data_IF_886866505911
#
_entry.id   IF_886866505911
#
_cell.length_a   1.000
_cell.length_b   1.000
_cell.length_c   1.000
_cell.angle_alpha   90.00
_cell.angle_beta   90.00
_cell.angle_gamma   90.00
#
_symmetry.space_group_name_H-M   'P 1'
#
loop_
_entity.id
_entity.type
_entity.pdbx_description
1 polymer ?
#
# COMPACT_ATOMS: atom_id res chain seq x y z
N UNK A 1 -72.57 4.60 -205.29
CA UNK A 1 -74.15 5.52 -205.34
C UNK A 1 -74.75 5.63 -204.11
N UNK A 2 -74.96 6.15 -203.44
CA UNK A 2 -75.25 6.91 -202.28
C UNK A 2 -77.01 6.60 -202.01
N UNK A 3 -77.67 5.37 -202.14
CA UNK A 3 -78.67 5.04 -202.22
C UNK A 3 -79.71 4.16 -201.66
N UNK A 4 -78.54 3.95 -200.48
CA UNK A 4 -78.57 2.43 -200.07
C UNK A 4 -79.04 2.88 -197.95
N UNK A 5 -78.70 3.82 -197.85
CA UNK A 5 -78.47 3.79 -196.35
C UNK A 5 -79.78 4.01 -195.58
N UNK A 6 -80.71 4.52 -196.20
CA UNK A 6 -82.44 4.85 -195.75
C UNK A 6 -83.45 3.75 -195.60
N UNK A 7 -82.61 2.12 -195.78
CA UNK A 7 -83.33 0.92 -195.93
C UNK A 7 -82.91 0.73 -194.17
N UNK A 8 -81.89 0.74 -193.53
CA UNK A 8 -81.68 -0.19 -192.36
C UNK A 8 -82.15 0.65 -190.94
N UNK A 9 -82.30 1.94 -191.27
CA UNK A 9 -82.88 2.55 -189.71
C UNK A 9 -84.51 2.19 -189.40
N UNK A 10 -85.06 1.77 -190.78
CA UNK A 10 -86.32 1.38 -190.71
C UNK A 10 -86.93 -0.33 -189.80
N UNK A 11 -85.39 -0.85 -189.66
CA UNK A 11 -85.71 -2.38 -188.98
C UNK A 11 -85.37 -2.05 -187.69
N UNK A 12 -84.45 -1.08 -186.85
CA UNK A 12 -84.25 -1.01 -185.65
C UNK A 12 -85.60 -0.39 -184.79
N UNK A 13 -86.32 0.39 -185.39
CA UNK A 13 -87.17 1.04 -184.97
C UNK A 13 -88.55 0.25 -184.83
N UNK A 14 -88.59 -0.86 -185.61
CA UNK A 14 -89.91 -2.31 -185.44
C UNK A 14 -88.94 -3.18 -184.32
N UNK A 15 -87.74 -3.12 -184.32
CA UNK A 15 -87.47 -4.12 -183.60
C UNK A 15 -87.85 -3.35 -181.73
N UNK A 16 -87.47 -2.35 -181.16
CA UNK A 16 -88.02 -1.48 -180.39
C UNK A 16 -89.31 -1.52 -180.00
N UNK A 17 -90.07 -1.99 -180.75
CA UNK A 17 -91.30 -1.91 -180.77
C UNK A 17 -91.80 -2.86 -180.18
N UNK A 18 -91.66 -3.90 -180.81
CA UNK A 18 -91.72 -5.53 -180.38
C UNK A 18 -91.85 -5.56 -179.00
N UNK A 19 -90.18 -4.88 -178.17
CA UNK A 19 -90.17 -5.06 -176.72
C UNK A 19 -90.70 -4.46 -175.95
N UNK A 20 -91.45 -3.14 -176.58
CA UNK A 20 -92.40 -2.60 -175.85
C UNK A 20 -93.78 -3.10 -175.24
N UNK A 21 -93.82 -4.04 -176.78
CA UNK A 21 -95.30 -4.85 -176.47
C UNK A 21 -95.38 -5.86 -175.78
N UNK A 22 -94.28 -6.50 -175.26
CA UNK A 22 -94.04 -7.64 -174.22
C UNK A 22 -94.03 -7.08 -172.85
N UNK A 23 -93.29 -5.96 -173.04
CA UNK A 23 -93.46 -5.61 -171.53
C UNK A 23 -94.85 -4.87 -171.08
N UNK A 24 -95.49 -4.48 -172.35
CA UNK A 24 -97.17 -4.32 -172.04
C UNK A 24 -97.44 -5.48 -171.94
N UNK A 25 -97.53 -6.51 -172.78
CA UNK A 25 -98.47 -7.90 -172.23
C UNK A 25 -98.10 -8.31 -170.60
N UNK A 26 -97.06 -8.11 -170.18
CA UNK A 26 -96.34 -8.17 -169.19
C UNK A 26 -97.50 -7.61 -167.72
N UNK A 27 -97.40 -6.14 -168.40
CA UNK A 27 -98.07 -5.05 -167.41
C UNK A 27 -99.35 -5.39 -167.39
N UNK A 28 -100.06 -5.61 -168.29
CA UNK A 28 -101.24 -5.41 -168.45
C UNK A 28 -102.39 -6.25 -167.40
N UNK A 29 -102.44 -8.04 -167.68
CA UNK A 29 -103.22 -8.35 -166.85
C UNK A 29 -103.08 -8.51 -165.12
N UNK A 30 -103.68 -7.97 -164.55
CA UNK A 30 -103.84 -7.86 -163.46
C UNK A 30 -103.37 -8.83 -162.23
N UNK A 31 -103.66 -10.36 -162.69
CA UNK A 31 -103.47 -11.43 -162.30
C UNK A 31 -102.02 -12.03 -162.25
N UNK A 32 -101.07 -11.64 -163.72
CA UNK A 32 -99.53 -11.96 -163.06
C UNK A 32 -98.88 -11.27 -162.68
N UNK A 33 -99.48 -9.55 -161.72
CA UNK A 33 -99.10 -8.88 -161.31
C UNK A 33 -99.06 -9.02 -159.37
N UNK A 34 -99.98 -10.12 -159.39
CA UNK A 34 -100.73 -9.97 -157.88
C UNK A 34 -100.15 -11.20 -157.64
N UNK A 35 -100.22 -12.46 -158.36
CA UNK A 35 -99.81 -13.52 -158.06
C UNK A 35 -99.14 -14.59 -159.19
N UNK A 36 -98.37 -14.18 -159.51
CA UNK A 36 -96.97 -14.22 -160.84
C UNK A 36 -95.64 -14.81 -159.78
N UNK A 37 -95.58 -16.66 -160.10
CA UNK A 37 -95.28 -17.56 -159.41
C UNK A 37 -94.49 -18.54 -160.71
N UNK A 38 -93.11 -18.49 -160.82
CA UNK A 38 -93.13 -19.34 -161.64
C UNK A 38 -92.42 -20.84 -161.21
N UNK A 39 -94.01 -21.17 -161.62
CA UNK A 39 -93.65 -22.97 -160.81
C UNK A 39 -93.26 -23.64 -161.68
N UNK A 40 -92.67 -23.83 -162.71
CA UNK A 40 -91.49 -24.71 -163.69
C UNK A 40 -90.15 -24.06 -163.38
N UNK A 41 -89.91 -22.95 -162.51
CA UNK A 41 -88.30 -22.45 -161.50
C UNK A 41 -88.25 -23.28 -160.48
N UNK A 42 -89.45 -22.96 -159.34
CA UNK A 42 -89.29 -23.41 -158.10
C UNK A 42 -89.39 -25.13 -157.89
N UNK A 43 -90.19 -26.17 -159.64
CA UNK A 43 -90.29 -27.46 -159.35
C UNK A 43 -88.19 -27.36 -159.82
N UNK A 44 -87.98 -26.71 -160.50
CA UNK A 44 -86.29 -27.09 -160.56
C UNK A 44 -85.64 -26.66 -159.51
N UNK A 45 -85.92 -25.86 -158.75
CA UNK A 45 -85.37 -25.64 -157.20
C UNK A 45 -85.28 -26.35 -156.29
N UNK A 46 -85.99 -27.59 -155.86
CA UNK A 46 -86.61 -28.07 -155.18
C UNK A 46 -86.41 -29.69 -155.18
N UNK A 47 -86.09 -29.91 -156.90
CA UNK A 47 -84.87 -30.97 -157.69
C UNK A 47 -83.34 -31.02 -157.10
N UNK A 48 -83.12 -29.90 -157.17
CA UNK A 48 -82.02 -29.07 -157.06
C UNK A 48 -81.39 -29.35 -155.62
N UNK A 49 -82.33 -28.79 -154.94
CA UNK A 49 -81.93 -28.76 -153.28
C UNK A 49 -82.04 -30.00 -152.71
N UNK A 50 -83.27 -31.34 -153.34
CA UNK A 50 -83.15 -32.48 -153.11
C UNK A 50 -81.98 -32.94 -153.43
N UNK A 51 -81.38 -33.32 -154.51
CA UNK A 51 -80.45 -33.44 -155.45
C UNK A 51 -78.52 -33.42 -154.76
N UNK A 52 -78.63 -32.24 -153.79
CA UNK A 52 -77.76 -31.71 -152.78
C UNK A 52 -77.67 -32.12 -151.01
N UNK A 53 -78.49 -32.04 -150.62
CA UNK A 53 -79.47 -33.23 -149.95
C UNK A 53 -78.88 -34.47 -149.52
N UNK A 54 -78.94 -35.32 -150.71
CA UNK A 54 -78.41 -36.67 -151.08
C UNK A 54 -76.80 -36.40 -151.14
N UNK A 55 -76.22 -35.77 -152.24
CA UNK A 55 -75.14 -35.32 -151.94
C UNK A 55 -74.36 -35.21 -150.31
N UNK A 56 -74.73 -34.68 -149.35
CA UNK A 56 -74.59 -33.79 -148.05
C UNK A 56 -74.44 -35.24 -147.26
N UNK A 57 -76.03 -36.31 -147.38
CA UNK A 57 -76.00 -37.36 -146.39
C UNK A 57 -75.27 -38.65 -146.62
N UNK A 58 -74.69 -38.65 -148.04
CA UNK A 58 -73.25 -39.38 -148.44
C UNK A 58 -72.50 -38.86 -148.29
N UNK A 59 -71.56 -37.53 -148.21
CA UNK A 59 -71.19 -37.06 -147.44
C UNK A 59 -70.72 -37.57 -146.02
N UNK A 60 -71.84 -37.22 -145.45
CA UNK A 60 -71.73 -37.79 -143.90
C UNK A 60 -71.38 -39.05 -143.50
N UNK A 61 -72.28 -40.12 -144.78
CA UNK A 61 -72.03 -41.68 -144.21
C UNK A 61 -70.46 -42.06 -144.47
N UNK A 62 -69.51 -41.55 -145.65
CA UNK A 62 -68.53 -41.74 -145.51
C UNK A 62 -67.53 -41.04 -144.39
N UNK A 63 -67.76 -39.98 -143.96
CA UNK A 63 -67.17 -39.33 -142.74
C UNK A 63 -67.31 -39.84 -141.99
N UNK A 64 -68.38 -40.71 -141.12
CA UNK A 64 -68.49 -41.49 -139.86
C UNK A 64 -68.09 -42.98 -140.42
N UNK A 65 -68.07 -43.66 -141.33
CA UNK A 65 -67.21 -44.91 -141.38
C UNK A 65 -65.57 -44.69 -141.33
N UNK A 66 -65.20 -43.79 -141.90
CA UNK A 66 -63.92 -43.28 -141.82
C UNK A 66 -63.30 -43.56 -140.45
N UNK A 67 -64.37 -41.69 -139.52
CA UNK A 67 -64.27 -41.80 -137.99
C UNK A 67 -63.97 -43.20 -136.93
N UNK A 68 -65.15 -44.34 -137.53
CA UNK A 68 -65.15 -45.22 -137.15
C UNK A 68 -64.29 -46.64 -137.34
N UNK A 69 -63.60 -46.25 -138.32
CA UNK A 69 -61.96 -46.96 -138.53
C UNK A 69 -60.90 -46.50 -137.77
N UNK A 70 -60.99 -45.53 -137.72
CA UNK A 70 -60.00 -44.98 -136.70
C UNK A 70 -59.99 -44.86 -135.25
N UNK A 71 -61.09 -44.67 -134.53
CA UNK A 71 -61.43 -45.34 -133.55
C UNK A 71 -61.08 -46.66 -133.38
N UNK A 72 -61.17 -47.67 -134.06
CA UNK A 72 -60.98 -48.93 -133.86
C UNK A 72 -59.41 -49.13 -133.79
N UNK A 73 -58.42 -48.66 -134.54
CA UNK A 73 -56.82 -48.38 -134.42
C UNK A 73 -56.68 -48.36 -133.36
N UNK A 74 -56.76 -46.81 -132.38
CA UNK A 74 -56.44 -46.36 -131.62
C UNK A 74 -56.61 -46.71 -130.57
N UNK A 75 -57.75 -47.68 -130.39
CA UNK A 75 -58.20 -48.40 -129.39
C UNK A 75 -56.92 -50.14 -128.81
N UNK A 76 -57.35 -50.10 -130.42
CA UNK A 76 -55.41 -51.11 -130.53
C UNK A 76 -54.38 -51.15 -130.20
N UNK A 77 -53.73 -49.64 -130.21
CA UNK A 77 -52.50 -49.21 -129.84
C UNK A 77 -52.63 -48.92 -128.42
N UNK A 78 -53.42 -48.78 -127.99
CA UNK A 78 -53.64 -47.99 -126.39
C UNK A 78 -53.65 -49.53 -125.86
N UNK A 79 -54.44 -50.63 -126.04
CA UNK A 79 -53.92 -51.92 -125.69
C UNK A 79 -52.90 -52.53 -125.67
N UNK A 80 -52.10 -52.38 -126.93
CA UNK A 80 -50.61 -52.33 -127.35
C UNK A 80 -50.03 -51.77 -125.92
N UNK A 81 -50.32 -50.26 -126.22
CA UNK A 81 -48.95 -49.39 -125.55
C UNK A 81 -49.12 -50.03 -124.01
N UNK A 82 -50.58 -49.80 -123.82
CA UNK A 82 -50.93 -50.25 -122.06
C UNK A 82 -50.02 -51.79 -121.39
N UNK A 83 -50.22 -52.99 -122.39
CA UNK A 83 -49.40 -53.93 -121.71
C UNK A 83 -47.95 -54.14 -121.67
N UNK A 84 -47.13 -53.01 -122.90
CA UNK A 84 -45.90 -52.62 -122.66
C UNK A 84 -45.21 -52.26 -121.74
N UNK A 85 -46.01 -51.04 -120.93
CA UNK A 85 -45.68 -50.56 -120.21
C UNK A 85 -45.97 -51.47 -118.85
N UNK A 86 -46.82 -52.16 -118.69
CA UNK A 86 -46.98 -52.98 -117.54
C UNK A 86 -46.13 -54.08 -117.57
N UNK A 87 -45.56 -54.14 -118.50
CA UNK A 87 -44.46 -55.36 -118.38
C UNK A 87 -42.68 -54.77 -117.64
N UNK A 88 -42.94 -53.16 -118.48
CA UNK A 88 -41.38 -52.54 -118.01
C UNK A 88 -41.96 -52.33 -116.29
N UNK A 89 -42.58 -52.06 -116.41
CA UNK A 89 -42.89 -51.72 -114.55
C UNK A 89 -42.54 -52.86 -113.36
N UNK A 90 -43.30 -53.89 -113.94
CA UNK A 90 -42.58 -54.85 -113.74
C UNK A 90 -41.13 -55.48 -112.91
N UNK A 91 -40.42 -55.56 -114.30
CA UNK A 91 -39.07 -55.59 -114.64
C UNK A 91 -38.42 -54.45 -113.34
N UNK A 92 -38.60 -53.31 -113.58
CA UNK A 92 -37.99 -52.07 -113.14
C UNK A 92 -38.33 -52.53 -111.24
N UNK A 93 -39.25 -53.08 -111.26
CA UNK A 93 -39.65 -52.87 -109.68
C UNK A 93 -39.00 -54.48 -109.54
N UNK A 94 -38.64 -55.18 -109.76
CA UNK A 94 -37.85 -56.31 -109.51
C UNK A 94 -36.40 -55.89 -109.37
N UNK A 95 -35.94 -55.17 -110.12
CA UNK A 95 -34.28 -54.67 -110.53
C UNK A 95 -34.71 -53.86 -108.85
N UNK A 96 -35.03 -52.91 -108.60
CA UNK A 96 -35.20 -52.38 -107.55
C UNK A 96 -35.16 -53.26 -106.61
N UNK A 97 -35.87 -53.95 -106.17
CA UNK A 97 -35.75 -55.38 -104.91
C UNK A 97 -34.97 -56.21 -104.60
N UNK A 98 -34.00 -56.80 -105.60
CA UNK A 98 -32.84 -56.84 -105.79
C UNK A 98 -31.49 -56.48 -105.55
N UNK A 99 -31.35 -55.17 -106.03
CA UNK A 99 -30.38 -54.03 -105.24
C UNK A 99 -30.83 -53.71 -104.21
N UNK A 100 -31.91 -53.70 -102.99
CA UNK A 100 -32.46 -53.51 -101.85
C UNK A 100 -31.68 -54.41 -101.21
N UNK A 101 -31.47 -55.71 -101.43
CA UNK A 101 -31.49 -56.55 -100.80
C UNK A 101 -30.20 -56.76 -101.03
N UNK A 102 -29.57 -56.37 -101.52
CA UNK A 102 -27.80 -56.86 -102.07
C UNK A 102 -26.84 -55.72 -100.68
N UNK A 103 -27.75 -54.26 -100.79
CA UNK A 103 -27.15 -53.23 -100.02
C UNK A 103 -27.25 -53.96 -98.46
N UNK A 104 -29.02 -54.21 -98.26
CA UNK A 104 -29.12 -54.98 -96.61
C UNK A 104 -27.99 -56.11 -96.36
N UNK A 105 -27.68 -56.75 -96.73
CA UNK A 105 -26.88 -58.13 -96.98
C UNK A 105 -25.70 -57.35 -96.60
N UNK A 106 -24.91 -56.19 -97.74
CA UNK A 106 -23.50 -55.43 -97.00
C UNK A 106 -23.33 -54.67 -95.83
N UNK A 107 -24.20 -54.46 -95.39
CA UNK A 107 -24.50 -53.67 -94.26
C UNK A 107 -24.33 -54.16 -93.16
N UNK A 108 -25.21 -55.64 -93.16
CA UNK A 108 -25.15 -56.80 -92.14
C UNK A 108 -24.06 -57.24 -92.10
N UNK A 109 -23.06 -57.65 -93.12
CA UNK A 109 -21.64 -58.16 -92.83
C UNK A 109 -20.89 -57.21 -92.10
N UNK A 110 -21.03 -55.52 -92.55
CA UNK A 110 -20.16 -54.59 -91.99
C UNK A 110 -20.75 -54.62 -90.86
N UNK A 111 -21.72 -55.03 -90.29
CA UNK A 111 -22.10 -54.96 -88.76
C UNK A 111 -21.53 -55.96 -88.02
N UNK A 112 -21.38 -56.91 -88.43
CA UNK A 112 -21.13 -58.11 -87.99
C UNK A 112 -19.41 -58.20 -87.75
N UNK A 113 -18.71 -57.38 -88.47
CA UNK A 113 -17.65 -57.40 -88.50
C UNK A 113 -17.21 -56.01 -87.16
N UNK A 114 -18.00 -55.31 -87.13
CA UNK A 114 -17.48 -54.16 -86.16
C UNK A 114 -18.04 -54.35 -84.67
N UNK A 115 -18.76 -55.79 -84.82
CA UNK A 115 -18.94 -55.93 -83.29
C UNK A 115 -17.74 -56.93 -82.14
N UNK A 116 -16.78 -56.48 -82.57
CA UNK A 116 -15.72 -57.35 -81.85
C UNK A 116 -15.76 -56.02 -80.75
N UNK A 117 -15.26 -56.54 -79.36
CA UNK A 117 -14.97 -55.75 -78.15
C UNK A 117 -14.01 -54.31 -78.45
N UNK A 118 -14.02 -53.62 -78.02
CA UNK A 118 -12.83 -52.89 -77.85
C UNK A 118 -11.93 -52.87 -76.82
N UNK A 119 -10.67 -53.43 -76.76
CA UNK A 119 -9.64 -53.19 -75.90
C UNK A 119 -9.05 -52.00 -75.95
N UNK A 120 -9.29 -51.48 -74.76
CA UNK A 120 -8.75 -50.20 -74.69
C UNK A 120 -7.41 -49.75 -74.33
N UNK A 121 -6.72 -50.75 -73.83
CA UNK A 121 -5.24 -50.64 -73.72
C UNK A 121 -4.49 -50.91 -74.88
N UNK A 122 -5.22 -51.54 -76.22
CA UNK A 122 -4.39 -51.52 -77.31
C UNK A 122 -4.66 -50.30 -78.17
N UNK A 123 -5.65 -49.34 -77.98
CA UNK A 123 -5.89 -48.52 -78.90
C UNK A 123 -5.21 -47.46 -78.76
N UNK A 124 -4.61 -46.40 -79.67
CA UNK A 124 -3.82 -45.16 -80.06
C UNK A 124 -4.89 -44.22 -79.16
N UNK A 125 -3.75 -43.56 -78.52
CA UNK A 125 -4.15 -42.12 -77.86
C UNK A 125 -4.72 -41.19 -78.73
N UNK A 126 -5.40 -40.84 -80.19
CA UNK A 126 -6.25 -40.55 -80.83
C UNK A 126 -7.36 -41.42 -81.24
N UNK A 127 -7.34 -42.32 -80.49
CA UNK A 127 -8.75 -43.04 -80.72
C UNK A 127 -9.85 -43.10 -79.49
N UNK A 128 -9.06 -41.95 -78.35
CA UNK A 128 -9.93 -40.85 -77.98
C UNK A 128 -10.89 -42.30 -76.50
N UNK A 129 -9.88 -43.99 -76.76
CA UNK A 129 -10.98 -44.34 -76.16
C UNK A 129 -10.31 -44.84 -74.16
N UNK A 130 -8.95 -44.42 -74.13
CA UNK A 130 -8.52 -44.29 -72.74
C UNK A 130 -7.77 -42.98 -72.56
N UNK A 131 -7.98 -42.55 -71.20
CA UNK A 131 -8.02 -41.62 -71.07
C UNK A 131 -7.07 -40.88 -69.60
N UNK A 132 -5.75 -41.04 -69.38
CA UNK A 132 -5.05 -40.85 -68.11
C UNK A 132 -5.66 -39.78 -66.40
N UNK A 133 -6.71 -39.40 -67.08
CA UNK A 133 -7.04 -39.17 -65.83
C UNK A 133 -8.55 -39.95 -65.28
N UNK A 134 -8.20 -41.12 -65.86
CA UNK A 134 -9.84 -41.86 -64.94
C UNK A 134 -9.43 -42.80 -63.84
N UNK A 135 -7.76 -42.89 -63.76
CA UNK A 135 -6.96 -43.45 -62.56
C UNK A 135 -8.01 -44.73 -62.39
N UNK A 136 -8.11 -45.84 -62.80
CA UNK A 136 -8.31 -47.22 -62.46
C UNK A 136 -8.15 -48.02 -60.79
N UNK A 137 -6.97 -47.09 -60.40
CA UNK A 137 -6.50 -47.51 -58.92
C UNK A 137 -6.70 -46.69 -57.60
N UNK A 138 -7.47 -44.91 -58.21
CA UNK A 138 -8.07 -44.17 -57.43
C UNK A 138 -8.24 -44.34 -55.67
N UNK A 139 -9.16 -45.60 -55.64
CA UNK A 139 -9.65 -46.29 -54.60
C UNK A 139 -8.96 -47.05 -53.45
N UNK A 140 -7.63 -47.57 -54.64
CA UNK A 140 -6.75 -48.49 -53.84
C UNK A 140 -4.99 -47.31 -53.16
N UNK A 141 -5.29 -46.42 -54.22
CA UNK A 141 -4.24 -45.01 -53.82
C UNK A 141 -5.13 -44.37 -52.37
N UNK A 142 -6.20 -44.23 -52.31
CA UNK A 142 -7.16 -43.50 -51.37
C UNK A 142 -6.89 -44.23 -49.89
N UNK A 143 -6.99 -45.99 -50.19
CA UNK A 143 -6.85 -46.92 -49.16
C UNK A 143 -5.63 -46.73 -48.53
N UNK A 144 -4.38 -47.00 -49.50
CA UNK A 144 -2.94 -46.78 -48.77
C UNK A 144 -2.53 -45.42 -48.06
N UNK A 145 -3.41 -44.27 -48.87
CA UNK A 145 -3.20 -42.92 -48.16
C UNK A 145 -3.78 -43.20 -46.98
N UNK A 146 -4.58 -43.20 -46.60
CA UNK A 146 -5.76 -43.61 -45.04
C UNK A 146 -5.20 -44.08 -44.64
N UNK A 147 -4.55 -45.47 -44.80
CA UNK A 147 -3.32 -46.45 -43.96
C UNK A 147 -1.98 -45.81 -43.36
N UNK A 148 -1.32 -44.88 -44.26
CA UNK A 148 -0.53 -43.89 -43.82
C UNK A 148 -0.22 -43.23 -42.88
N UNK A 149 -1.12 -42.26 -43.23
CA UNK A 149 -1.96 -41.30 -42.53
C UNK A 149 -2.67 -42.09 -41.11
N UNK A 150 -3.16 -42.91 -41.34
CA UNK A 150 -3.15 -43.75 -39.51
C UNK A 150 -2.19 -44.13 -38.68
N UNK A 151 -0.75 -44.55 -39.88
CA UNK A 151 -0.13 -45.02 -39.29
C UNK A 151 0.90 -43.75 -38.69
N UNK A 152 1.06 -42.96 -39.13
CA UNK A 152 1.91 -41.32 -38.90
C UNK A 152 0.98 -40.88 -37.35
N UNK A 153 -0.89 -40.70 -37.56
CA UNK A 153 -0.83 -40.27 -36.41
C UNK A 153 -0.79 -40.98 -35.00
N UNK A 154 -1.11 -42.24 -35.31
CA UNK A 154 -0.61 -43.41 -34.45
C UNK A 154 0.15 -43.23 -34.00
N UNK A 155 1.93 -43.14 -34.60
CA UNK A 155 3.18 -42.77 -34.27
C UNK A 155 3.18 -41.02 -33.12
N UNK A 156 2.74 -40.50 -33.67
CA UNK A 156 2.20 -39.17 -33.23
C UNK A 156 1.98 -39.31 -31.68
N UNK A 157 0.99 -39.93 -31.67
CA UNK A 157 0.11 -39.84 -30.54
C UNK A 157 0.89 -40.86 -29.48
N UNK A 158 1.38 -41.87 -29.57
CA UNK A 158 2.61 -42.40 -29.14
C UNK A 158 4.01 -41.88 -28.64
N UNK A 159 4.31 -41.02 -29.64
CA UNK A 159 5.45 -40.30 -28.82
C UNK A 159 5.14 -39.22 -28.01
N UNK A 160 3.44 -38.36 -28.44
CA UNK A 160 3.23 -37.42 -27.52
C UNK A 160 3.16 -38.11 -26.03
N UNK A 161 2.48 -39.48 -25.79
CA UNK A 161 2.12 -39.48 -24.70
C UNK A 161 3.45 -40.17 -24.07
N UNK A 162 4.79 -40.59 -24.80
CA UNK A 162 5.57 -41.19 -23.90
C UNK A 162 6.48 -39.64 -23.47
N UNK A 163 6.16 -38.64 -24.38
CA UNK A 163 7.04 -37.16 -23.76
C UNK A 163 5.81 -36.91 -22.03
N UNK A 164 4.46 -36.55 -22.67
CA UNK A 164 4.04 -36.51 -21.70
C UNK A 164 4.35 -37.65 -20.28
N UNK A 165 4.46 -38.51 -20.15
CA UNK A 165 4.92 -38.97 -19.28
C UNK A 165 6.15 -39.15 -18.56
N UNK A 166 7.30 -38.62 -19.88
CA UNK A 166 8.56 -38.30 -19.84
C UNK A 166 8.20 -36.73 -18.68
N UNK A 167 7.77 -36.06 -18.99
CA UNK A 167 7.42 -34.39 -18.11
C UNK A 167 6.87 -34.90 -16.80
N UNK A 168 5.56 -35.60 -16.78
CA UNK A 168 5.42 -35.61 -15.75
C UNK A 168 5.92 -36.81 -14.35
N UNK A 169 6.91 -37.72 -15.43
CA UNK A 169 7.62 -38.17 -14.04
C UNK A 169 8.87 -37.43 -13.83
N UNK A 170 9.49 -36.17 -14.70
CA UNK A 170 10.53 -35.17 -14.27
C UNK A 170 9.54 -34.25 -13.41
N UNK A 171 8.78 -33.90 -13.38
CA UNK A 171 7.58 -33.17 -12.71
C UNK A 171 7.73 -33.60 -11.31
N UNK A 172 7.11 -35.37 -11.24
CA UNK A 172 6.89 -35.84 -9.90
C UNK A 172 8.66 -36.00 -9.30
N UNK A 173 9.74 -36.01 -9.67
CA UNK A 173 10.59 -36.48 -9.51
C UNK A 173 11.27 -34.68 -8.65
N UNK A 174 10.86 -33.51 -9.10
CA UNK A 174 11.41 -32.51 -8.96
C UNK A 174 10.39 -31.98 -7.70
N UNK A 175 9.22 -31.93 -7.88
CA UNK A 175 8.57 -32.06 -6.47
C UNK A 175 8.96 -33.37 -5.08
N UNK A 176 9.46 -33.79 -5.58
CA UNK A 176 10.19 -35.02 -4.56
C UNK A 176 11.02 -34.43 -3.81
N UNK A 177 12.11 -33.97 -4.94
CA UNK A 177 13.04 -33.04 -4.32
C UNK A 177 13.16 -31.86 -3.40
N UNK A 178 11.68 -31.02 -3.65
CA UNK A 178 11.48 -29.62 -3.20
C UNK A 178 11.22 -30.34 -2.01
N UNK A 179 10.09 -31.52 -1.73
CA UNK A 179 9.94 -32.08 -0.03
C UNK A 179 10.98 -32.23 0.83
N UNK A 180 12.03 -33.14 0.06
CA UNK A 180 13.19 -33.09 0.76
C UNK A 180 13.90 -31.88 0.90
N UNK A 181 14.53 -30.74 0.13
CA UNK A 181 14.51 -29.66 0.50
C UNK A 181 14.19 -28.85 1.56
N UNK A 182 12.48 -28.94 1.69
CA UNK A 182 12.21 -28.29 2.87
C UNK A 182 11.64 -28.68 3.82
N UNK A 183 11.95 -30.19 3.63
CA UNK A 183 11.98 -31.37 4.98
C UNK A 183 13.82 -30.73 5.53
N UNK A 184 14.71 -30.87 5.13
CA UNK A 184 15.57 -30.44 5.41
C UNK A 184 15.92 -28.87 6.01
N UNK A 185 15.88 -28.02 5.48
CA UNK A 185 15.37 -27.02 6.00
C UNK A 185 14.57 -26.81 7.41
N UNK A 186 13.47 -27.18 7.50
CA UNK A 186 12.90 -27.21 8.60
C UNK A 186 13.57 -28.26 9.89
N UNK A 187 14.26 -28.77 9.11
CA UNK A 187 15.28 -29.63 10.57
C UNK A 187 16.02 -28.66 11.20
N UNK A 188 16.92 -27.98 9.88
CA UNK A 188 17.92 -27.32 10.48
C UNK A 188 17.63 -25.86 11.21
N UNK A 189 16.31 -25.68 10.80
CA UNK A 189 16.09 -24.37 11.86
C UNK A 189 15.66 -24.47 13.16
N UNK A 190 14.52 -26.28 12.68
CA UNK A 190 14.67 -26.68 14.63
C UNK A 190 15.91 -26.68 15.17
N UNK A 191 16.93 -27.71 14.98
CA UNK A 191 18.52 -27.18 15.44
C UNK A 191 18.84 -26.17 15.88
N UNK A 192 18.78 -24.57 15.11
CA UNK A 192 19.26 -23.66 15.40
C UNK A 192 18.57 -23.57 16.53
N UNK A 193 17.34 -23.26 16.32
CA UNK A 193 16.36 -22.74 17.71
C UNK A 193 16.80 -23.70 18.83
N UNK A 194 16.72 -24.84 18.85
CA UNK A 194 17.33 -25.59 20.02
C UNK A 194 18.36 -25.26 20.41
N UNK A 195 19.47 -25.02 19.92
CA UNK A 195 20.98 -24.22 20.35
C UNK A 195 20.96 -22.94 20.27
N UNK A 196 20.11 -22.15 20.10
CA UNK A 196 20.03 -20.79 20.72
C UNK A 196 19.22 -21.31 22.07
N UNK A 197 18.22 -21.58 22.13
CA UNK A 197 17.96 -21.64 23.35
C UNK A 197 18.70 -22.35 24.50
N UNK A 198 19.31 -23.56 24.38
CA UNK A 198 20.74 -24.05 24.74
C UNK A 198 21.76 -22.85 25.26
N UNK A 199 21.96 -22.21 24.42
CA UNK A 199 22.85 -21.44 24.59
C UNK A 199 22.19 -20.27 25.31
N UNK A 200 21.08 -19.45 24.95
CA UNK A 200 20.43 -18.44 26.26
C UNK A 200 20.57 -19.44 27.36
N UNK A 201 19.93 -20.15 27.67
CA UNK A 201 19.88 -20.90 29.29
C UNK A 201 21.21 -20.97 29.78
N UNK A 202 22.61 -21.39 28.54
CA UNK A 202 23.54 -21.48 28.98
C UNK A 202 24.30 -20.20 30.05
N UNK A 203 24.21 -19.08 28.92
CA UNK A 203 24.14 -16.97 29.32
C UNK A 203 23.50 -17.27 30.39
N UNK A 204 22.19 -17.41 31.07
CA UNK A 204 21.32 -16.95 31.89
C UNK A 204 22.15 -17.74 33.57
N UNK A 205 22.44 -19.23 33.21
CA UNK A 205 22.98 -19.78 34.32
C UNK A 205 24.63 -19.25 34.36
N UNK A 206 25.65 -18.70 33.74
CA UNK A 206 26.56 -17.63 33.92
C UNK A 206 26.27 -16.77 34.51
N UNK A 207 25.63 -15.60 33.71
CA UNK A 207 25.36 -14.47 34.45
C UNK A 207 24.50 -14.55 35.47
N UNK A 208 23.68 -15.56 35.99
CA UNK A 208 23.22 -15.99 37.75
C UNK A 208 24.02 -16.18 38.47
N UNK A 209 25.56 -16.60 38.35
CA UNK A 209 26.57 -17.25 39.18
C UNK A 209 27.00 -15.77 39.44
N UNK A 210 27.94 -15.45 37.90
CA UNK A 210 28.40 -13.50 37.99
C UNK A 210 27.56 -12.75 38.90
N UNK A 211 26.36 -12.49 38.97
CA UNK A 211 25.43 -11.62 39.62
C UNK A 211 25.52 -12.33 41.24
N UNK A 212 25.67 -13.55 41.72
CA UNK A 212 25.56 -13.68 43.15
C UNK A 212 27.11 -13.86 43.47
N UNK A 213 28.58 -14.16 42.81
CA UNK A 213 29.44 -13.63 43.00
C UNK A 213 29.67 -11.80 43.30
N UNK A 214 29.06 -11.59 42.36
CA UNK A 214 29.36 -9.68 42.69
C UNK A 214 28.64 -9.39 43.75
N UNK A 215 27.48 -9.99 44.57
CA UNK A 215 26.75 -9.89 45.56
C UNK A 215 27.99 -10.23 46.81
N UNK A 216 28.27 -11.31 46.71
CA UNK A 216 28.79 -11.94 47.78
C UNK A 216 30.29 -10.71 47.99
N UNK A 217 30.90 -10.27 46.91
CA UNK A 217 32.02 -9.52 46.56
C UNK A 217 31.45 -7.94 47.52
N UNK A 218 30.10 -7.78 47.25
CA UNK A 218 29.64 -6.05 47.64
C UNK A 218 29.63 -6.38 48.85
N UNK A 219 29.07 -7.56 49.69
CA UNK A 219 28.94 -7.71 51.13
C UNK A 219 30.19 -8.14 51.98
N UNK A 220 30.85 -9.07 51.41
CA UNK A 220 32.66 -9.06 51.76
C UNK A 220 33.07 -7.53 51.86
N UNK A 221 33.13 -6.73 51.02
CA UNK A 221 33.43 -5.16 50.98
C UNK A 221 33.05 -4.38 51.88
N UNK A 222 31.10 -4.53 52.19
CA UNK A 222 30.70 -3.97 52.74
C UNK A 222 31.15 -4.26 54.53
N UNK A 223 31.51 -5.95 54.57
CA UNK A 223 31.63 -5.80 56.25
C UNK A 223 33.13 -5.59 56.22
N UNK A 224 34.04 -5.74 55.07
CA UNK A 224 35.48 -5.31 55.61
C UNK A 224 35.53 -3.50 55.91
N UNK A 225 34.85 -2.96 55.46
CA UNK A 225 34.73 -1.13 55.45
C UNK A 225 34.09 -1.33 56.49
N UNK A 226 32.87 -1.88 57.03
CA UNK A 226 32.21 -1.09 58.51
C UNK A 226 33.50 -2.21 59.91
N UNK A 227 34.23 -2.87 59.34
CA UNK A 227 35.08 -3.21 60.76
C UNK A 227 36.24 -2.55 60.50
N UNK A 228 36.75 -1.98 59.31
CA UNK A 228 37.67 -0.53 59.13
C UNK A 228 36.69 0.49 59.79
N UNK A 229 35.63 0.93 59.54
CA UNK A 229 35.28 2.36 60.70
C UNK A 229 35.12 2.19 61.91
N UNK A 230 34.60 0.72 61.78
CA UNK A 230 34.46 0.48 63.61
C UNK A 230 35.79 0.22 64.37
N UNK A 231 37.31 -0.12 63.83
CA UNK A 231 38.60 0.06 63.75
C UNK A 231 38.88 1.41 64.10
N UNK A 232 38.85 2.31 63.11
CA UNK A 232 38.81 4.08 63.31
C UNK A 232 38.34 4.38 64.29
N UNK A 233 36.83 3.87 64.72
CA UNK A 233 36.21 4.84 65.64
C UNK A 233 36.52 4.33 66.95
N UNK A 234 36.76 3.61 67.24
CA UNK A 234 37.83 2.67 68.52
C UNK A 234 39.26 3.42 68.71
N UNK A 235 40.03 3.69 67.54
CA UNK A 235 41.72 3.84 67.88
C UNK A 235 41.23 5.23 67.84
N UNK A 236 40.04 5.73 67.42
CA UNK A 236 40.18 7.28 67.52
C UNK A 236 39.61 8.03 69.23
N UNK A 237 38.59 7.08 69.70
CA UNK A 237 38.23 7.41 70.75
C UNK A 237 39.04 7.15 72.23
N UNK A 238 40.55 5.87 71.59
CA UNK A 238 41.68 5.85 72.26
C UNK A 238 42.41 6.67 72.41
N UNK A 239 42.44 7.75 71.40
CA UNK A 239 43.10 8.87 71.11
C UNK A 239 43.70 9.53 71.89
N UNK A 240 44.73 9.68 72.44
CA UNK A 240 45.01 11.01 73.30
C UNK A 240 44.48 12.00 73.11
N UNK A 241 44.32 12.62 71.89
CA UNK A 241 43.57 14.18 71.90
C UNK A 241 41.71 13.65 72.51
N UNK A 242 41.00 12.79 71.96
CA UNK A 242 39.94 13.05 72.08
C UNK A 242 39.34 12.02 73.89
N UNK A 243 40.57 11.61 74.44
CA UNK A 243 40.25 11.42 75.50
C UNK A 243 41.06 12.60 77.00
N UNK A 244 41.74 13.47 76.37
CA UNK A 244 42.39 14.37 76.42
C UNK A 244 43.34 13.63 77.62
N UNK A 245 44.06 13.12 77.54
CA UNK A 245 44.97 12.10 78.59
C UNK A 245 45.96 12.88 78.88
N UNK A 246 46.17 13.59 80.58
CA UNK A 246 46.69 14.50 81.03
C UNK A 246 48.46 13.65 81.13
N UNK A 247 48.50 12.93 80.88
CA UNK A 247 49.93 11.56 80.80
C UNK A 247 50.47 12.65 79.46
N UNK A 248 49.88 13.08 78.29
CA UNK A 248 50.58 13.81 76.65
C UNK A 248 51.47 14.87 77.37
N UNK A 249 51.27 15.47 78.56
CA UNK A 249 52.21 16.49 79.23
C UNK A 249 53.55 16.02 79.78
N UNK A 250 53.43 15.02 80.04
CA UNK A 250 54.71 14.24 80.45
C UNK A 250 55.88 14.55 79.58
N UNK A 251 56.98 14.62 80.64
CA UNK A 251 58.26 14.61 79.25
C UNK A 251 58.67 13.26 79.85
N UNK A 252 59.91 12.59 78.87
CA UNK A 252 60.56 11.33 78.69
C UNK A 252 61.29 11.65 79.79
N UNK A 253 62.24 13.05 80.04
CA UNK A 253 63.66 13.06 80.53
C UNK A 253 63.43 13.49 82.36
N UNK A 254 62.26 13.68 82.32
CA UNK A 254 61.90 14.01 83.91
C UNK A 254 60.45 14.08 84.12
N UNK A 255 59.97 13.90 85.71
CA UNK A 255 58.68 13.28 86.30
C UNK A 255 57.80 14.75 85.96
N UNK A 256 56.58 14.39 85.65
CA UNK A 256 55.86 15.24 85.57
C UNK A 256 55.34 16.46 86.54
N UNK A 257 56.06 16.21 87.55
CA UNK A 257 55.90 17.76 88.97
C UNK A 257 57.05 18.14 89.18
N UNK A 258 57.99 18.02 87.92
CA UNK A 258 59.12 18.81 87.76
C UNK A 258 58.93 19.90 86.86
N UNK A 259 58.80 19.15 85.43
CA UNK A 259 58.75 19.64 84.25
C UNK A 259 57.92 19.06 83.40
N UNK A 260 56.96 19.71 82.78
CA UNK A 260 56.02 19.54 82.15
C UNK A 260 56.55 19.43 80.36
N UNK A 261 55.76 19.07 79.92
CA UNK A 261 55.96 19.82 77.95
C UNK A 261 55.12 20.63 77.69
N UNK A 262 55.09 22.22 77.07
CA UNK A 262 54.75 23.24 77.47
C UNK A 262 53.41 23.37 76.49
N UNK A 263 53.58 22.60 75.61
CA UNK A 263 52.47 22.13 73.88
C UNK A 263 51.60 21.91 74.55
N UNK A 264 51.49 20.94 75.19
CA UNK A 264 50.69 20.09 75.49
C UNK A 264 49.96 20.30 77.64
N UNK A 265 50.38 20.65 78.30
CA UNK A 265 50.36 21.67 79.32
C UNK A 265 48.12 22.11 79.43
N UNK A 266 47.74 21.05 80.50
CA UNK A 266 46.25 20.52 80.27
C UNK A 266 45.92 21.97 81.94
N UNK A 267 47.03 21.85 82.28
CA UNK A 267 46.38 22.74 84.00
C UNK A 267 47.24 21.76 84.81
N UNK A 268 46.39 22.10 86.59
CA UNK A 268 46.63 21.21 87.45
C UNK A 268 45.90 20.06 87.80
N UNK A 269 46.78 18.70 88.28
CA UNK A 269 46.03 17.73 88.47
C UNK A 269 44.69 18.01 89.74
N UNK A 270 43.82 17.27 89.90
CA UNK A 270 42.68 17.67 90.63
C UNK A 270 43.02 17.18 92.38
N UNK A 271 44.17 16.84 92.41
CA UNK A 271 45.44 16.25 93.92
C UNK A 271 45.78 17.86 94.55
N UNK A 272 46.58 18.50 93.30
CA UNK A 272 47.54 19.24 93.63
C UNK A 272 46.66 20.52 93.59
N UNK A 273 45.18 20.39 92.70
CA UNK A 273 44.09 21.95 93.12
C UNK A 273 43.33 21.60 94.44
N UNK A 274 43.37 20.49 95.08
CA UNK A 274 43.10 19.62 96.44
C UNK A 274 44.07 20.19 97.38
N UNK A 275 45.56 20.35 96.91
CA UNK A 275 46.37 20.69 97.96
C UNK A 275 46.33 22.34 97.94
N UNK A 276 46.70 23.15 96.81
CA UNK A 276 46.52 24.19 96.81
C UNK A 276 45.18 25.07 97.53
N UNK A 277 44.08 24.67 97.60
CA UNK A 277 42.77 24.95 98.39
C UNK A 277 42.70 24.61 99.94
N UNK A 278 43.72 23.17 100.39
CA UNK A 278 43.96 23.18 102.00
C UNK A 278 45.28 24.17 102.33
N UNK A 279 46.11 24.03 101.28
CA UNK A 279 46.92 25.64 101.90
C UNK A 279 46.31 26.86 102.09
N UNK A 280 45.86 27.19 101.01
CA UNK A 280 44.94 28.62 101.29
C UNK A 280 43.84 28.38 102.28
N UNK A 281 43.40 27.71 102.76
CA UNK A 281 42.43 27.25 104.12
C UNK A 281 43.24 27.43 105.26
N UNK A 282 44.65 27.10 105.34
CA UNK A 282 45.49 27.24 106.06
C UNK A 282 46.15 28.68 106.47
N UNK A 283 46.58 29.10 105.74
CA UNK A 283 46.67 30.55 105.65
C UNK A 283 45.76 31.42 106.49
N UNK A 284 44.51 31.06 105.68
CA UNK A 284 43.35 32.01 106.22
C UNK A 284 43.54 31.71 107.72
N UNK A 285 43.46 30.82 108.13
CA UNK A 285 43.19 30.65 109.35
C UNK A 285 44.60 30.53 109.95
N UNK A 286 45.79 30.92 109.46
CA UNK A 286 46.93 31.69 110.20
C UNK A 286 46.55 33.36 110.43
N UNK A 287 46.19 33.98 109.53
CA UNK A 287 45.85 35.10 109.23
C UNK A 287 44.32 35.77 110.02
N UNK A 288 43.70 34.54 110.71
CA UNK A 288 42.21 34.40 111.43
C UNK A 288 42.87 35.12 112.94
N UNK A 289 43.89 33.56 113.56
CA UNK A 289 44.43 33.83 114.07
C UNK A 289 45.64 35.04 114.87
N UNK A 290 46.16 35.34 113.66
CA UNK A 290 47.08 36.99 113.94
C UNK A 290 46.16 37.81 113.83
N UNK A 291 45.07 37.84 113.29
CA UNK A 291 44.26 39.37 113.35
C UNK A 291 43.16 39.06 115.05
N UNK A 292 42.94 37.97 115.47
CA UNK A 292 42.32 37.68 117.09
C UNK A 292 43.53 38.15 117.94
N UNK A 293 44.51 37.94 117.65
CA UNK A 293 45.92 38.38 118.89
C UNK A 293 46.02 39.74 118.53
N UNK A 294 46.21 40.33 117.31
CA UNK A 294 46.42 41.37 117.21
C UNK A 294 45.33 42.50 118.30
N UNK A 295 43.92 42.27 117.93
CA UNK A 295 42.65 42.24 118.84
C UNK A 295 42.87 42.39 120.09
N UNK A 296 43.17 40.82 120.61
CA UNK A 296 43.51 40.87 122.00
C UNK A 296 44.66 41.84 122.75
N UNK A 297 45.54 42.02 121.65
CA UNK A 297 46.85 43.10 122.13
C UNK A 297 46.33 44.33 122.34
N UNK A 298 45.64 45.10 121.54
CA UNK A 298 44.81 45.74 121.44
C UNK A 298 43.60 46.56 122.77
N UNK A 299 42.87 45.04 122.35
CA UNK A 299 42.13 45.35 123.94
C UNK A 299 43.05 45.68 125.13
N UNK A 300 44.33 44.94 125.71
CA UNK A 300 45.01 44.77 126.66
C UNK A 300 45.98 46.36 126.56
N UNK A 301 46.06 46.75 125.41
CA UNK A 301 46.51 48.17 125.42
C UNK A 301 45.62 49.27 125.79
N UNK A 302 44.28 48.95 125.57
CA UNK A 302 43.21 50.20 125.64
C UNK A 302 42.45 49.63 127.14
N UNK A 303 43.05 48.30 127.90
CA UNK A 303 42.33 48.44 129.24
C UNK A 303 43.65 49.15 130.18
N UNK A 304 44.66 48.86 130.14
CA UNK A 304 46.07 49.53 130.33
C UNK A 304 46.23 50.64 130.44
N UNK A 305 45.98 51.23 129.03
CA UNK A 305 45.78 52.85 129.02
C UNK A 305 44.24 52.98 129.78
N UNK A 306 42.91 52.54 129.62
CA UNK A 306 41.82 52.99 130.28
C UNK A 306 42.47 53.28 132.33
N UNK A 307 43.53 52.16 132.49
CA UNK A 307 43.59 52.16 133.84
C UNK A 307 44.52 53.07 134.24
N UNK A 308 45.30 53.37 133.61
CA UNK A 308 46.31 54.57 133.88
C UNK A 308 45.59 55.52 133.60
N UNK A 309 44.59 56.11 133.08
CA UNK A 309 43.64 57.32 133.27
C UNK A 309 43.09 57.67 134.09
N UNK A 310 42.45 56.37 134.58
CA UNK A 310 41.48 56.46 135.78
C UNK A 310 42.37 56.78 137.02
N UNK A 311 43.62 56.14 137.23
CA UNK A 311 44.84 56.78 138.06
C UNK A 311 45.15 57.71 138.51
N UNK A 312 45.07 58.60 137.72
CA UNK A 312 45.63 60.12 136.87
C UNK A 312 44.43 60.69 137.32
N UNK A 313 42.85 60.37 136.93
CA UNK A 313 41.74 60.98 137.91
C UNK A 313 41.70 60.72 138.86
N UNK A 314 41.92 59.96 139.86
CA UNK A 314 41.72 59.76 141.14
C UNK A 314 43.19 60.42 141.71
N UNK A 315 44.34 60.78 141.25
CA UNK A 315 45.49 61.55 141.94
C UNK A 315 44.74 62.82 141.62
N UNK A 316 44.09 63.42 140.89
CA UNK A 316 43.75 64.86 140.38
C UNK A 316 42.67 65.10 141.56
N UNK A 317 41.78 64.02 141.89
CA UNK A 317 40.52 64.19 142.70
C UNK A 317 41.40 64.21 144.42
N UNK A 318 42.38 63.36 144.67
CA UNK A 318 43.07 63.45 145.92
C UNK A 318 43.69 65.16 146.00
N UNK A 319 44.34 65.05 144.94
CA UNK A 319 45.17 66.51 145.12
C UNK A 319 44.14 67.80 145.30
N UNK A 320 43.26 67.38 144.51
CA UNK A 320 41.91 69.13 144.88
C UNK A 320 41.46 68.83 146.27
N UNK A 321 41.37 67.53 147.04
CA UNK A 321 40.89 67.58 148.10
C UNK A 321 41.97 67.78 149.01
N UNK A 322 43.29 67.70 148.90
CA UNK A 322 44.37 68.33 149.63
C UNK A 322 44.15 69.37 150.07
N UNK A 323 44.17 70.24 148.77
CA UNK A 323 43.69 72.04 148.50
C UNK A 323 42.84 72.54 149.17
N UNK A 324 41.79 71.68 148.83
CA UNK A 324 40.76 72.07 149.90
C UNK A 324 40.75 72.23 151.22
N UNK A 325 41.16 71.21 152.21
CA UNK A 325 41.40 70.71 153.31
C UNK A 325 42.50 71.73 153.87
N UNK A 326 43.78 72.16 153.14
CA UNK A 326 44.32 73.35 153.51
C UNK A 326 44.09 74.60 153.39
N UNK A 327 43.58 74.93 152.65
CA UNK A 327 42.16 76.07 152.42
C UNK A 327 41.49 76.24 154.15
N UNK A 328 40.72 74.93 154.59
CA UNK A 328 39.83 75.05 155.63
C UNK A 328 40.94 75.64 156.49
N UNK A 329 41.77 74.47 156.83
CA UNK A 329 43.14 74.70 158.34
C UNK A 329 43.54 75.93 157.99
N UNK A 330 43.65 76.82 157.37
CA UNK A 330 44.44 77.94 156.71
C UNK A 330 43.21 78.99 157.34
N UNK A 331 41.66 78.28 156.61
CA UNK A 331 40.59 79.50 157.27
C UNK A 331 40.81 79.65 158.97
N UNK A 332 40.59 78.39 159.70
CA UNK A 332 40.72 78.06 161.28
C UNK A 332 41.68 78.84 161.73
N UNK A 333 43.18 78.53 161.46
CA UNK A 333 44.30 79.20 161.88
C UNK A 333 44.26 80.55 162.01
N UNK A 334 43.59 81.25 160.91
CA UNK A 334 43.24 82.67 160.42
C UNK A 334 42.23 83.09 161.73
N UNK A 335 41.08 82.00 161.47
CA UNK A 335 40.22 82.83 162.80
C UNK A 335 40.65 82.64 164.17
N UNK A 336 41.48 81.87 164.65
CA UNK A 336 42.16 81.29 165.98
C UNK A 336 43.05 82.73 166.00
N UNK A 337 43.61 83.04 165.07
CA UNK A 337 44.60 84.48 165.39
C UNK A 337 44.05 85.62 165.56
N UNK A 338 43.06 85.91 164.63
CA UNK A 338 42.10 86.92 165.16
C UNK A 338 41.19 86.97 166.37
N UNK A 339 40.50 85.92 167.04
CA UNK A 339 40.48 85.51 168.17
C UNK A 339 41.39 85.61 169.52
N UNK A 340 42.74 85.70 169.34
CA UNK A 340 44.26 85.36 170.16
C UNK A 340 44.29 87.25 169.97
N UNK A 341 43.97 87.82 168.93
CA UNK A 341 44.57 88.88 168.59
C UNK A 341 43.74 90.25 169.84
N UNK A 342 42.05 89.72 169.20
CA UNK A 342 41.20 90.11 169.95
C UNK A 342 41.36 90.24 171.86
N UNK A 343 42.24 89.10 171.82
CA UNK A 343 42.03 88.69 173.64
C UNK A 343 43.47 89.10 174.25
N UNK A 344 44.49 89.55 172.92
CA UNK A 344 45.40 90.27 173.33
C UNK A 344 44.82 91.88 174.05
N UNK A 345 44.01 92.55 172.62
CA UNK A 345 44.07 93.44 172.93
C UNK A 345 43.23 94.04 174.52
N UNK A 346 42.42 93.33 174.68
CA UNK A 346 41.76 93.09 175.89
C UNK A 346 42.29 92.93 177.08
N UNK A 347 43.43 92.13 177.37
CA UNK A 347 44.72 92.09 178.04
C UNK A 347 45.00 93.52 178.53
N UNK A 348 46.09 93.84 177.29
CA UNK A 348 46.53 95.41 177.27
C UNK A 348 45.57 96.69 178.06
N UNK A 349 44.74 96.42 177.61
CA UNK A 349 43.24 97.52 177.76
C UNK A 349 43.41 97.65 179.61
N UNK A 350 43.39 96.21 179.91
CA UNK A 350 43.39 96.19 181.50
C UNK A 350 44.84 96.47 182.26
N UNK A 351 45.93 96.25 181.82
CA UNK A 351 47.36 97.01 182.28
C UNK A 351 47.30 98.40 181.91
N UNK A 352 46.50 99.15 181.05
CA UNK A 352 46.85 100.31 180.95
C UNK A 352 45.93 101.42 182.01
N UNK A 353 45.37 100.42 183.26
CA UNK A 353 45.02 101.23 184.43
C UNK A 353 45.82 101.33 185.83
N UNK A 354 46.97 102.10 185.51
CA UNK A 354 47.95 102.90 186.10
C UNK A 354 47.69 102.50 188.25
N UNK A 355 48.55 101.83 188.93
CA UNK A 355 48.45 101.73 190.48
C UNK A 355 49.41 103.04 190.67
N UNK A 356 49.11 103.83 191.59
CA UNK A 356 49.89 104.77 192.20
C UNK A 356 50.69 104.15 193.65
N UNK A 357 51.92 103.60 193.70
CA UNK A 357 52.37 103.07 194.56
C UNK A 357 52.68 104.27 195.71
N UNK A 358 52.85 103.60 196.84
CA UNK A 358 52.93 104.65 198.07
C UNK A 358 54.09 105.30 198.60
N UNK A 359 55.06 104.66 197.97
CA UNK A 359 56.43 105.08 198.03
C UNK A 359 56.50 106.52 197.25
N UNK A 360 55.51 107.13 196.38
CA UNK A 360 55.73 108.33 195.78
C UNK A 360 54.97 109.38 196.64
N UNK A 361 54.22 108.67 197.78
CA UNK A 361 53.71 109.73 198.81
C UNK A 361 55.16 110.13 200.06
N UNK A 362 56.14 109.72 199.88
CA UNK A 362 57.22 109.90 200.77
C UNK A 362 58.08 111.03 200.07
N UNK A 363 57.22 111.43 199.02
CA UNK A 363 58.60 112.66 198.58
C UNK A 363 58.17 114.02 198.58
N UNK A 364 57.43 113.93 199.41
CA UNK A 364 57.36 115.52 200.23
C UNK A 364 57.36 115.56 201.61
N UNK A 365 58.32 116.49 202.06
CA UNK A 365 58.59 117.37 203.23
C UNK A 365 59.89 116.54 204.08
N UNK A 366 60.73 115.99 203.37
CA UNK A 366 61.74 114.99 204.83
C UNK A 366 63.02 115.43 203.90
N UNK A 367 63.62 117.19 204.56
CA UNK A 367 64.65 117.39 205.29
C UNK A 367 64.83 118.86 204.65
N UNK A 368 64.77 119.79 205.87
CA UNK A 368 65.44 121.30 205.56
C UNK A 368 66.61 121.76 206.16
N UNK A 369 67.62 120.77 206.49
CA UNK A 369 68.83 121.05 207.09
C UNK A 369 69.80 120.16 206.90
#
# INVERSE_FOLDING_TARGET
MPLLDDAKDALRHDARRQREQERLKKLGPGRLRSIGADIVGVANQLEEKQREQQLQEAAQQRADEEDAAIRRYLLQVESEDATARRQELLTLRNDWQLQALERQRREQQAAATRAAPIVVDACAPGAAQSFAGEDPLRLERVRLQAQQLKQWTQQQIDEQRQRDAQDAAAEAQYAATQRELLATLDALHEADERERTRLAVELERVNAQLLETQRRRAQAQAAAEQRANAAEIEATLRSNLVSENPQQAQRADAPMHQRVRVDHWKGLSAEQCRQVVKHNDELQRERQQQREQQRDQERADAAEHRALLRQQTLDEHATQLARAQQQRELRQTLERQAQEARDRERRLAEQSKGAIDGAFFQAFGRSYR
#
